data_IF_266821736521
#
_entry.id   IF_266821736521
#
_cell.length_a   1.000
_cell.length_b   1.000
_cell.length_c   1.000
_cell.angle_alpha   90.00
_cell.angle_beta   90.00
_cell.angle_gamma   90.00
#
_symmetry.space_group_name_H-M   'P 1'
#
loop_
_entity.id
_entity.type
_entity.pdbx_description
1 polymer ?
#
# COMPACT_ATOMS: atom_id res chain seq x y z
N UNK A 1 12.11 3.78 -30.60
CA UNK A 1 11.21 3.18 -28.91
C UNK A 1 10.48 2.60 -29.35
N UNK A 2 9.36 1.64 -28.79
CA UNK A 2 8.41 0.89 -28.21
C UNK A 2 7.65 2.10 -27.26
N UNK A 3 6.32 2.36 -27.30
CA UNK A 3 5.72 3.53 -26.62
C UNK A 3 5.60 2.87 -25.64
N UNK A 4 5.67 2.58 -24.61
CA UNK A 4 4.87 1.93 -23.31
C UNK A 4 3.92 2.70 -22.36
N UNK A 5 3.13 2.10 -22.41
CA UNK A 5 1.64 2.24 -21.44
C UNK A 5 1.75 2.23 -19.80
N UNK A 6 2.65 3.10 -18.75
CA UNK A 6 2.64 2.96 -17.51
C UNK A 6 1.52 3.76 -16.70
N UNK A 7 0.86 2.93 -15.89
CA UNK A 7 -0.28 3.31 -14.78
C UNK A 7 0.53 3.84 -13.55
N UNK A 8 0.48 5.31 -13.05
CA UNK A 8 0.84 5.17 -12.16
C UNK A 8 -0.33 5.77 -11.25
N UNK A 9 0.36 5.64 -10.05
CA UNK A 9 -0.58 6.01 -8.67
C UNK A 9 0.02 6.64 -7.24
N UNK A 10 -0.63 7.57 -7.18
CA UNK A 10 0.30 8.85 -6.17
C UNK A 10 -0.82 8.74 -4.69
N UNK A 11 -0.31 8.50 -3.48
CA UNK A 11 -1.00 8.37 -2.46
C UNK A 11 -1.64 9.59 -2.08
N UNK A 12 -1.86 9.79 -1.16
CA UNK A 12 -2.54 10.97 -0.54
C UNK A 12 -1.35 11.84 0.33
N UNK A 13 -0.55 11.38 0.65
CA UNK A 13 0.64 12.09 1.19
C UNK A 13 1.70 12.38 -0.13
N UNK A 14 1.38 11.67 -1.20
CA UNK A 14 2.89 11.99 -2.44
C UNK A 14 1.86 13.36 -3.32
N UNK A 15 0.89 13.51 -2.54
CA UNK A 15 0.12 15.01 -3.76
C UNK A 15 -0.69 15.52 -2.35
N UNK A 16 -0.25 15.93 -1.43
CA UNK A 16 -0.58 16.71 -0.15
C UNK A 16 -0.63 18.14 -0.78
N UNK A 17 -0.02 19.09 -1.08
CA UNK A 17 0.46 20.27 -1.52
C UNK A 17 0.56 20.54 -3.03
N UNK A 18 0.59 21.77 -2.68
CA UNK A 18 1.47 22.37 -3.79
C UNK A 18 2.79 21.44 -4.28
N UNK A 19 3.61 21.63 -3.39
CA UNK A 19 4.60 21.31 -4.08
C UNK A 19 5.17 19.30 -4.17
N UNK A 20 3.97 18.82 -3.73
CA UNK A 20 3.88 17.17 -3.89
C UNK A 20 3.46 16.96 -5.01
N UNK A 21 2.35 17.91 -5.49
CA UNK A 21 2.07 18.07 -6.82
C UNK A 21 3.07 17.96 -8.09
N UNK A 22 3.44 19.30 -7.92
CA UNK A 22 4.28 19.47 -8.95
C UNK A 22 5.55 18.53 -8.61
N UNK A 23 6.18 17.66 -7.35
CA UNK A 23 6.90 16.69 -7.62
C UNK A 23 6.38 15.48 -8.61
N UNK A 24 5.00 15.06 -8.21
CA UNK A 24 4.24 14.13 -8.77
C UNK A 24 4.34 14.25 -10.55
N UNK A 25 4.05 15.89 -10.86
CA UNK A 25 3.98 16.78 -12.37
C UNK A 25 5.32 16.47 -13.13
N UNK A 26 6.38 16.11 -12.18
CA UNK A 26 8.03 16.66 -13.06
C UNK A 26 7.99 14.24 -12.74
N UNK A 27 7.68 13.75 -12.09
CA UNK A 27 8.03 12.25 -12.24
C UNK A 27 6.68 12.04 -13.31
N UNK A 28 6.04 12.37 -13.35
CA UNK A 28 4.81 11.98 -14.84
C UNK A 28 6.07 12.39 -16.48
N UNK A 29 5.57 13.68 -16.09
CA UNK A 29 6.79 13.89 -17.56
C UNK A 29 7.72 13.53 -17.56
N UNK A 30 8.87 13.21 -16.32
CA UNK A 30 10.04 12.25 -17.05
C UNK A 30 10.07 10.77 -18.27
N UNK A 31 8.89 9.96 -17.60
CA UNK A 31 7.80 9.38 -18.31
C UNK A 31 7.83 9.78 -19.69
N UNK A 32 6.73 10.99 -19.82
CA UNK A 32 6.31 11.47 -21.47
C UNK A 32 7.16 11.23 -22.03
N UNK A 33 8.20 12.10 -21.06
CA UNK A 33 10.08 12.80 -22.20
C UNK A 33 10.17 11.78 -22.65
N UNK A 34 10.61 10.37 -22.34
CA UNK A 34 10.89 9.04 -22.92
C UNK A 34 10.34 8.86 -24.23
N UNK A 35 8.83 9.56 -23.84
CA UNK A 35 8.14 8.39 -25.22
C UNK A 35 6.49 7.34 -24.80
N UNK A 36 6.72 7.49 -23.11
CA UNK A 36 5.68 6.81 -22.58
C UNK A 36 4.50 7.33 -22.26
N UNK A 37 3.44 6.34 -22.44
CA UNK A 37 1.88 7.19 -22.38
C UNK A 37 1.94 6.81 -21.05
N UNK A 38 1.32 8.01 -20.23
CA UNK A 38 0.91 7.97 -19.02
C UNK A 38 -0.26 7.69 -17.90
N UNK A 39 -0.97 7.04 -17.76
CA UNK A 39 -2.43 7.10 -17.07
C UNK A 39 -1.72 7.17 -15.22
N UNK A 40 -2.25 8.33 -14.81
CA UNK A 40 -2.09 8.78 -13.78
C UNK A 40 -3.31 8.32 -12.94
N UNK A 41 -3.40 7.70 -11.77
CA UNK A 41 -3.99 7.49 -10.35
C UNK A 41 -4.18 8.62 -9.23
N UNK A 42 -4.69 9.19 -9.05
CA UNK A 42 -4.45 10.14 -7.69
C UNK A 42 -5.74 9.52 -6.55
N UNK A 43 -5.12 9.69 -4.77
CA UNK A 43 -6.03 9.89 -3.86
C UNK A 43 -6.14 11.21 -3.45
N UNK A 44 -7.54 11.29 -2.61
CA UNK A 44 -7.34 12.46 -2.13
C UNK A 44 -6.24 13.20 -1.24
N UNK A 45 -6.08 14.57 -1.06
CA UNK A 45 -4.69 15.40 -0.89
C UNK A 45 -4.80 15.29 0.70
N UNK A 46 -3.43 14.71 1.87
CA UNK A 46 -3.35 14.64 2.70
C UNK A 46 -4.13 14.32 3.66
N UNK A 47 -4.54 15.06 4.40
CA UNK A 47 -5.82 14.67 5.29
C UNK A 47 -7.26 15.00 4.67
N UNK A 48 -7.27 15.20 3.92
CA UNK A 48 -9.27 15.64 3.33
C UNK A 48 -10.21 14.80 3.22
N UNK A 49 -9.43 13.35 3.11
CA UNK A 49 -10.77 12.37 3.31
C UNK A 49 -10.97 12.30 4.75
N UNK A 50 -10.23 12.40 5.85
CA UNK A 50 -10.36 12.36 7.48
C UNK A 50 -11.15 13.51 7.67
N UNK A 51 -11.12 14.94 6.92
CA UNK A 51 -11.64 16.46 7.08
C UNK A 51 -13.40 16.40 6.57
N UNK A 52 -13.16 15.44 5.60
CA UNK A 52 -14.69 15.33 5.18
C UNK A 52 -15.39 14.24 6.00
N UNK A 53 -15.15 13.63 6.25
CA UNK A 53 -15.37 12.11 7.67
C UNK A 53 -15.67 12.73 8.69
N UNK A 54 -15.07 13.95 9.23
CA UNK A 54 -15.16 14.59 10.02
C UNK A 54 -16.28 15.35 10.27
N UNK A 55 -16.43 16.24 8.83
CA UNK A 55 -17.72 17.12 8.65
C UNK A 55 -19.01 16.30 8.15
N UNK A 56 -18.95 15.27 7.72
CA UNK A 56 -19.89 14.29 7.61
C UNK A 56 -20.44 13.89 9.07
N UNK A 57 -19.74 13.56 10.09
CA UNK A 57 -19.58 13.34 11.93
C UNK A 57 -20.82 14.33 12.39
N UNK A 58 -20.14 15.90 11.93
CA UNK A 58 -21.10 16.52 12.69
C UNK A 58 -21.99 17.17 11.78
N UNK A 59 -22.87 16.45 10.89
CA UNK A 59 -24.07 16.77 9.95
C UNK A 59 -24.99 15.67 11.02
N UNK A 60 -24.30 14.36 11.23
CA UNK A 60 -25.86 13.05 11.51
C UNK A 60 -24.07 12.02 12.32
N UNK A 61 -25.04 12.12 13.45
CA UNK A 61 -23.79 10.67 14.40
C UNK A 61 -24.19 9.31 13.42
N UNK A 62 -24.29 9.40 12.16
CA UNK A 62 -24.96 7.97 11.40
C UNK A 62 -25.53 8.68 9.56
N UNK A 63 -24.22 8.98 9.32
CA UNK A 63 -24.92 9.28 8.07
C UNK A 63 -24.97 8.27 6.81
N UNK A 64 -25.68 8.45 5.71
CA UNK A 64 -26.34 7.37 5.31
C UNK A 64 -25.16 7.03 4.31
N UNK A 65 -24.40 5.62 3.79
CA UNK A 65 -23.35 5.39 3.38
C UNK A 65 -23.33 5.89 1.78
N UNK A 66 -24.46 5.60 1.17
CA UNK A 66 -24.71 6.77 -0.21
C UNK A 66 -23.74 8.38 -0.18
N UNK A 67 -24.55 9.25 0.49
CA UNK A 67 -24.39 10.26 0.70
C UNK A 67 -23.04 10.50 1.22
N UNK A 68 -22.33 9.72 2.03
CA UNK A 68 -20.81 9.76 2.64
C UNK A 68 -20.01 8.97 1.04
N UNK A 69 -20.19 8.29 0.39
CA UNK A 69 -19.67 8.14 -0.79
C UNK A 69 -19.63 9.11 -1.71
N UNK A 70 -20.28 9.93 -1.59
CA UNK A 70 -20.89 11.24 -2.89
C UNK A 70 -19.62 12.02 -2.18
N UNK A 71 -19.67 12.46 -0.92
CA UNK A 71 -19.03 13.52 -0.10
C UNK A 71 -17.08 13.03 -0.35
N UNK A 72 -17.01 11.80 0.03
CA UNK A 72 -15.83 11.24 0.06
C UNK A 72 -15.02 11.56 -1.63
N UNK A 73 -15.82 11.09 -2.45
CA UNK A 73 -15.40 11.30 -3.71
C UNK A 73 -14.94 12.51 -4.67
N UNK A 74 -15.43 13.50 -3.66
CA UNK A 74 -14.91 14.68 -3.95
C UNK A 74 -13.43 14.86 -3.74
N UNK A 75 -12.73 14.45 -2.86
CA UNK A 75 -11.57 14.91 -2.49
C UNK A 75 -10.83 13.95 -3.81
N UNK A 76 -11.06 12.82 -4.29
CA UNK A 76 -10.07 12.20 -5.07
C UNK A 76 -10.72 13.18 -6.52
N UNK A 77 -11.98 13.91 -6.69
CA UNK A 77 -12.12 14.67 -8.12
C UNK A 77 -11.27 16.05 -7.82
N UNK A 78 -11.53 16.45 -6.72
CA UNK A 78 -10.30 17.54 -6.52
C UNK A 78 -9.16 17.26 -6.86
N UNK A 79 -8.39 16.25 -6.42
CA UNK A 79 -6.59 16.02 -6.32
C UNK A 79 -6.77 15.53 -8.29
N UNK A 80 -7.63 14.90 -8.92
CA UNK A 80 -8.03 15.25 -9.92
C UNK A 80 -7.64 15.75 -10.80
N UNK A 81 -8.23 16.96 -10.64
CA UNK A 81 -8.41 18.24 -11.30
C UNK A 81 -6.83 18.96 -10.75
N UNK A 82 -6.60 19.28 -10.04
CA UNK A 82 -5.28 19.89 -9.46
C UNK A 82 -4.08 19.35 -9.91
N UNK A 83 -3.93 17.86 -10.32
CA UNK A 83 -2.86 17.01 -10.78
C UNK A 83 -3.13 17.26 -12.49
N UNK A 84 -4.17 17.78 -13.14
CA UNK A 84 -3.95 17.76 -14.44
C UNK A 84 -3.67 19.02 -14.33
N UNK A 85 -3.98 19.87 -13.85
CA UNK A 85 -3.30 21.67 -13.73
C UNK A 85 -1.74 21.59 -13.90
N UNK A 86 -1.68 20.61 -12.45
CA UNK A 86 0.37 20.77 -12.27
C UNK A 86 0.41 19.93 -13.41
N UNK A 87 0.45 19.13 -14.15
CA UNK A 87 1.10 18.58 -15.59
C UNK A 87 1.33 19.72 -16.56
N UNK A 88 -0.03 20.25 -16.79
CA UNK A 88 -0.42 21.80 -17.62
C UNK A 88 0.76 22.43 -17.37
N UNK A 89 0.84 22.52 -16.09
CA UNK A 89 2.03 24.04 -15.71
C UNK A 89 3.31 23.75 -16.14
N UNK A 90 3.39 22.97 -16.46
CA UNK A 90 5.15 22.46 -16.75
C UNK A 90 4.67 21.55 -18.43
N UNK A 91 4.03 22.01 -19.15
CA UNK A 91 3.54 21.82 -20.69
C UNK A 91 3.57 20.02 -20.97
N UNK A 92 2.76 19.48 -19.85
CA UNK A 92 2.48 18.45 -20.15
C UNK A 92 1.00 18.33 -20.38
N UNK A 93 0.36 17.94 -21.53
CA UNK A 93 -1.08 17.87 -21.38
C UNK A 93 -1.78 16.82 -20.80
N UNK A 94 -2.42 17.32 -20.12
CA UNK A 94 -3.37 16.52 -19.17
C UNK A 94 -4.72 16.60 -19.15
N UNK A 95 -5.67 15.59 -19.12
CA UNK A 95 -7.25 15.54 -18.29
C UNK A 95 -7.54 14.51 -17.75
N UNK A 96 -8.18 15.47 -16.51
CA UNK A 96 -8.59 14.95 -15.33
C UNK A 96 -10.18 14.00 -15.63
N UNK A 97 -10.00 12.82 -15.00
CA UNK A 97 -11.43 11.84 -15.61
C UNK A 97 -11.88 11.49 -13.69
N UNK A 98 -13.06 11.09 -14.00
CA UNK A 98 -13.45 10.69 -12.37
C UNK A 98 -14.00 9.17 -12.86
N UNK A 99 -14.43 8.26 -12.24
CA UNK A 99 -14.26 7.08 -12.34
C UNK A 99 -15.96 6.64 -13.09
N UNK A 100 -17.07 7.78 -12.97
CA UNK A 100 -17.65 7.58 -13.67
C UNK A 100 -17.86 8.28 -15.17
N UNK A 101 -16.70 8.76 -15.46
CA UNK A 101 -16.41 9.05 -17.07
C UNK A 101 -15.78 8.00 -17.55
N UNK A 102 -15.17 7.01 -16.67
CA UNK A 102 -14.75 5.74 -17.19
C UNK A 102 -15.18 4.73 -16.54
N UNK A 103 -15.94 3.51 -17.66
CA UNK A 103 -16.93 2.58 -17.39
C UNK A 103 -16.08 1.35 -16.04
N UNK A 104 -16.12 2.26 -14.62
CA UNK A 104 -15.72 1.30 -13.39
C UNK A 104 -16.62 0.85 -13.16
N UNK A 105 -17.47 -0.17 -13.41
CA UNK A 105 -18.22 -1.28 -12.46
C UNK A 105 -17.84 -1.90 -11.61
N UNK A 106 -19.09 -1.09 -10.38
CA UNK A 106 -18.65 -2.08 -8.50
C UNK A 106 -19.61 -3.15 -8.39
N UNK A 107 -19.34 -4.12 -7.69
CA UNK A 107 -20.46 -4.91 -7.52
C UNK A 107 -21.77 -3.70 -6.53
N UNK A 108 -23.04 -4.50 -6.65
CA UNK A 108 -24.05 -3.86 -6.23
C UNK A 108 -24.16 -2.68 -4.79
N UNK A 109 -23.39 -2.37 -4.41
CA UNK A 109 -23.16 -1.44 -2.75
C UNK A 109 -24.26 -0.96 -3.15
N UNK A 110 -24.82 0.08 -3.79
CA UNK A 110 -26.17 1.01 -4.00
C UNK A 110 -26.61 1.01 -5.16
N UNK A 111 -27.89 1.75 -5.89
CA UNK A 111 -28.51 1.79 -6.72
C UNK A 111 -27.67 2.06 -8.17
N UNK A 112 -27.63 1.23 -9.11
CA UNK A 112 -27.23 1.73 -10.30
C UNK A 112 -27.07 2.98 -10.69
N UNK A 113 -25.78 3.81 -11.07
CA UNK A 113 -26.01 4.90 -11.14
C UNK A 113 -25.46 5.79 -9.83
N UNK A 114 -25.43 5.31 -8.77
CA UNK A 114 -24.85 6.02 -7.17
C UNK A 114 -23.17 5.85 -7.59
N UNK A 115 -22.27 6.89 -6.92
CA UNK A 115 -21.27 6.73 -6.75
C UNK A 115 -20.86 6.06 -5.30
N UNK A 116 -20.07 5.23 -5.81
CA UNK A 116 -19.41 3.81 -4.69
C UNK A 116 -18.06 4.29 -4.50
N UNK A 117 -17.82 4.38 -3.38
CA UNK A 117 -16.25 4.56 -2.68
C UNK A 117 -15.83 3.16 -2.43
N UNK A 118 -14.30 2.57 -2.85
CA UNK A 118 -13.63 1.28 -2.48
C UNK A 118 -13.56 1.70 -0.89
N UNK A 119 -13.41 2.53 -0.75
CA UNK A 119 -12.59 2.42 0.69
C UNK A 119 -11.32 2.58 1.02
N UNK A 120 -10.47 2.39 1.98
CA UNK A 120 -9.22 2.35 2.13
C UNK A 120 -8.65 1.03 0.92
N UNK A 121 -7.09 1.67 0.65
CA UNK A 121 -6.90 0.52 -0.47
C UNK A 121 -7.27 0.91 -2.00
N UNK A 122 -8.39 1.50 -1.94
CA UNK A 122 -9.78 2.11 -3.17
C UNK A 122 -8.38 2.65 -4.72
N UNK A 123 -7.95 3.41 -4.07
CA UNK A 123 -6.95 4.17 -5.48
C UNK A 123 -5.83 3.30 -5.77
N UNK A 124 -5.40 2.28 -4.60
CA UNK A 124 -4.12 1.33 -5.47
C UNK A 124 -5.53 0.14 -5.95
N UNK A 125 -6.05 -0.72 -5.53
CA UNK A 125 -7.07 -1.81 -6.70
C UNK A 125 -7.33 -0.77 -7.91
N UNK A 126 -7.87 0.14 -7.84
CA UNK A 126 -8.27 1.07 -8.91
C UNK A 126 -7.18 0.89 -9.74
N UNK A 127 -5.83 1.30 -9.25
CA UNK A 127 -4.79 1.65 -10.48
C UNK A 127 -3.90 -0.16 -10.92
N UNK A 128 -4.49 -1.24 -10.20
CA UNK A 128 -4.41 -2.21 -10.90
C UNK A 128 -5.16 -3.04 -11.25
N UNK A 129 -6.40 -2.55 -11.42
CA UNK A 129 -8.07 -3.13 -12.29
C UNK A 129 -7.67 -1.79 -13.39
N UNK A 130 -7.05 -0.73 -13.44
CA UNK A 130 -7.20 0.05 -15.00
C UNK A 130 -5.70 -0.60 -15.77
N UNK A 131 -4.48 -0.84 -14.68
CA UNK A 131 -3.20 -1.78 -15.60
C UNK A 131 -3.58 -2.53 -15.97
N UNK A 132 -4.42 -3.69 -15.58
CA UNK A 132 -4.65 -5.16 -16.10
C UNK A 132 -5.64 -4.82 -17.44
N UNK A 133 -6.89 -3.93 -17.20
CA UNK A 133 -7.40 -3.71 -18.00
C UNK A 133 -6.84 -3.10 -19.53
N UNK A 134 -6.26 -2.45 -19.39
CA UNK A 134 -5.70 -1.86 -20.06
C UNK A 134 -4.09 -2.33 -20.74
N UNK A 135 -3.63 -3.28 -20.37
CA UNK A 135 -2.48 -4.62 -20.71
C UNK A 135 -1.12 -3.09 -20.11
N UNK A 136 -1.24 -2.53 -19.58
CA UNK A 136 -0.16 -1.42 -19.06
C UNK A 136 1.52 -2.59 -18.75
N UNK A 137 1.97 -1.52 -19.39
CA UNK A 137 3.58 -2.36 -19.41
C UNK A 137 4.00 -2.59 -18.15
N UNK A 138 3.68 -1.20 -17.14
CA UNK A 138 3.85 -1.30 -15.57
C UNK A 138 2.90 -0.20 -14.74
N UNK A 139 3.14 -1.00 -13.24
CA UNK A 139 2.12 -0.10 -12.48
C UNK A 139 3.30 -0.03 -11.35
N UNK A 140 3.40 1.52 -10.90
CA UNK A 140 4.02 2.11 -10.07
C UNK A 140 3.11 2.85 -9.50
N UNK A 141 3.15 2.34 -8.14
CA UNK A 141 2.67 3.03 -6.63
C UNK A 141 4.04 3.41 -5.82
N UNK A 142 3.68 4.87 -5.83
CA UNK A 142 4.30 6.27 -5.13
C UNK A 142 3.83 6.32 -3.82
N UNK A 143 4.21 5.75 -2.94
CA UNK A 143 4.16 6.52 -1.28
C UNK A 143 5.00 6.96 -0.43
N UNK A 144 5.33 6.93 1.08
CA UNK A 144 5.98 7.56 1.63
C UNK A 144 7.35 6.64 1.91
N UNK A 145 7.38 5.42 1.75
CA UNK A 145 8.50 4.57 1.23
C UNK A 145 9.29 4.51 0.43
N UNK A 146 10.52 4.15 0.35
CA UNK A 146 11.10 3.45 -0.49
C UNK A 146 10.78 2.11 -1.02
N UNK A 147 10.37 1.90 -1.39
CA UNK A 147 10.03 0.04 -1.00
C UNK A 147 9.44 -0.48 -0.19
N UNK A 148 9.66 -1.94 -0.50
CA UNK A 148 8.89 -2.61 0.88
C UNK A 148 10.30 -3.30 1.63
N UNK A 149 10.14 -3.07 2.76
CA UNK A 149 11.14 -3.79 3.40
C UNK A 149 10.88 -4.81 4.48
N UNK A 150 12.31 -5.33 5.20
CA UNK A 150 12.08 -6.44 5.90
C UNK A 150 11.01 -6.00 7.08
N UNK A 151 11.10 -5.03 7.72
CA UNK A 151 10.11 -4.34 8.38
C UNK A 151 9.98 -2.86 8.38
N UNK A 152 9.36 -2.67 9.37
CA UNK A 152 9.16 -1.27 9.39
C UNK A 152 10.33 -0.21 9.71
N UNK A 153 11.02 0.12 8.84
CA UNK A 153 12.44 0.94 9.15
C UNK A 153 12.01 2.11 10.51
N UNK A 154 10.74 2.48 10.60
CA UNK A 154 11.09 3.60 11.27
C UNK A 154 11.00 2.97 12.98
N UNK A 155 10.59 1.81 13.26
CA UNK A 155 10.67 0.84 14.34
C UNK A 155 12.03 -0.02 14.54
N UNK A 156 12.42 -0.70 13.40
CA UNK A 156 13.37 -1.95 13.34
C UNK A 156 14.58 -0.99 12.31
N UNK A 157 15.85 -0.28 12.70
CA UNK A 157 16.37 0.58 11.91
C UNK A 157 17.71 -0.14 11.14
N UNK A 158 17.14 -1.63 11.48
CA UNK A 158 18.24 -2.80 10.46
C UNK A 158 17.38 -3.45 9.55
N UNK A 159 16.09 -2.69 9.01
CA UNK A 159 15.25 -3.12 8.28
C UNK A 159 15.50 -3.30 6.89
N UNK A 160 16.04 -3.97 6.12
CA UNK A 160 16.40 -4.54 4.83
C UNK A 160 15.33 -4.08 3.43
N UNK A 161 15.51 -3.31 2.86
CA UNK A 161 14.75 -3.16 1.77
C UNK A 161 14.67 -4.52 0.82
N UNK A 162 13.63 -4.67 0.15
CA UNK A 162 13.40 -6.41 -0.69
C UNK A 162 13.45 -5.61 -1.83
N UNK A 163 14.30 -5.89 -2.76
CA UNK A 163 13.96 -5.09 -4.19
C UNK A 163 12.85 -6.15 -4.76
N UNK A 164 12.52 -7.55 -4.65
CA UNK A 164 11.52 -8.55 -4.94
C UNK A 164 11.04 -9.09 -3.97
N UNK A 165 9.69 -8.93 -4.06
CA UNK A 165 8.64 -9.67 -2.84
C UNK A 165 7.58 -10.80 -4.01
N UNK A 166 6.98 -12.03 -3.70
CA UNK A 166 6.29 -12.62 -4.32
C UNK A 166 4.75 -12.10 -3.71
N UNK A 167 4.02 -11.93 -4.83
CA UNK A 167 2.21 -12.04 -4.25
C UNK A 167 1.89 -12.58 -3.05
N UNK A 168 2.27 -13.88 -3.17
CA UNK A 168 1.81 -14.69 -1.70
C UNK A 168 2.81 -13.73 -0.08
N UNK A 169 4.00 -13.78 -0.43
CA UNK A 169 4.57 -13.33 0.57
C UNK A 169 3.86 -11.72 1.20
N UNK A 170 3.50 -10.51 -0.05
CA UNK A 170 3.35 -9.05 -0.01
C UNK A 170 1.82 -9.27 0.53
N UNK A 171 1.08 -10.24 0.12
CA UNK A 171 -0.41 -10.43 0.85
C UNK A 171 -0.11 -11.15 2.19
N UNK A 172 0.30 -12.01 2.49
CA UNK A 172 0.84 -12.05 4.25
C UNK A 172 1.01 -11.21 5.19
N UNK A 173 2.08 -10.35 4.23
CA UNK A 173 2.91 -9.23 5.30
C UNK A 173 1.51 -8.36 5.15
N UNK A 174 0.90 -7.89 4.16
CA UNK A 174 -0.58 -6.92 4.19
C UNK A 174 -1.55 -7.09 5.29
N UNK A 175 -1.62 -8.79 5.12
CA UNK A 175 -3.01 -9.09 6.20
C UNK A 175 -2.12 -9.23 7.64
N UNK A 176 -1.43 -9.48 7.70
CA UNK A 176 -0.79 -9.37 9.26
C UNK A 176 -0.26 -8.32 9.43
N UNK A 177 -0.16 -7.09 8.74
CA UNK A 177 -0.01 -5.58 9.39
C UNK A 177 1.00 -4.71 8.84
N UNK A 178 1.35 -5.23 7.09
CA UNK A 178 2.28 -4.23 6.91
C UNK A 178 1.25 -3.35 6.26
N UNK A 179 1.66 -2.14 6.03
CA UNK A 179 0.53 -0.39 5.79
C UNK A 179 0.99 0.28 4.28
N UNK A 180 2.16 -0.82 3.51
CA UNK A 180 2.92 -0.48 2.52
C UNK A 180 1.75 -0.72 1.16
N UNK A 181 0.91 -1.54 0.91
CA UNK A 181 -0.19 -2.32 -0.06
C UNK A 181 -1.16 -2.53 0.76
N UNK A 182 -2.25 -2.34 0.04
CA UNK A 182 -3.58 -3.00 0.41
C UNK A 182 -3.81 -4.31 0.12
N UNK A 183 -4.12 -5.68 1.15
CA UNK A 183 -4.23 -6.95 0.50
C UNK A 183 -4.98 -6.93 -0.78
N UNK A 184 -6.27 -6.41 -0.52
CA UNK A 184 -7.24 -6.12 -1.80
C UNK A 184 -6.55 -5.75 -3.54
N UNK A 185 -5.52 -4.89 -3.39
CA UNK A 185 -4.44 -4.93 -4.11
C UNK A 185 -4.07 -5.06 -4.99
N UNK A 186 -3.23 -6.47 -3.88
CA UNK A 186 -1.86 -7.37 -4.06
C UNK A 186 -2.76 -8.54 -4.76
N UNK A 187 -3.93 -8.74 -3.65
CA UNK A 187 -4.98 -10.11 -4.43
C UNK A 187 -4.93 -9.77 -5.94
N UNK A 188 -6.22 -8.84 -6.52
CA UNK A 188 -6.17 -8.31 -7.54
C UNK A 188 -5.26 -8.46 -8.57
N UNK A 189 -3.74 -7.93 -7.73
CA UNK A 189 -2.81 -7.88 -8.91
C UNK A 189 -1.73 -9.16 -9.24
N UNK A 190 -2.14 -10.30 -7.97
CA UNK A 190 -1.80 -11.49 -8.22
C UNK A 190 -2.86 -12.56 -9.12
N UNK A 191 -3.93 -12.34 -9.37
CA UNK A 191 -5.13 -12.41 -10.12
C UNK A 191 -5.00 -12.15 -11.83
N UNK A 192 -4.82 -10.74 -11.84
CA UNK A 192 -4.13 -10.05 -13.03
C UNK A 192 -3.05 -10.39 -13.79
N UNK A 193 -1.85 -11.02 -12.52
CA UNK A 193 -0.42 -10.83 -13.29
C UNK A 193 0.35 -9.53 -13.32
N UNK A 194 -0.23 -8.71 -12.53
CA UNK A 194 0.26 -7.09 -13.05
C UNK A 194 1.39 -7.06 -11.73
N UNK A 195 2.62 -7.19 -12.49
CA UNK A 195 3.70 -6.33 -11.48
C UNK A 195 3.35 -5.25 -11.04
N UNK A 196 3.42 -4.74 -9.64
CA UNK A 196 3.49 -2.96 -8.81
C UNK A 196 5.02 -3.55 -8.77
N UNK A 197 5.04 -1.98 -9.00
CA UNK A 197 6.57 -1.06 -8.66
C UNK A 197 5.97 -0.23 -7.72
N UNK A 198 6.58 -0.60 -6.55
CA UNK A 198 6.52 0.50 -5.11
C UNK A 198 7.82 1.38 -4.91
N UNK A 199 7.72 2.49 -4.83
CA UNK A 199 8.79 3.59 -4.54
C UNK A 199 8.19 4.77 -4.05
N UNK A 200 9.25 5.93 -3.25
CA UNK A 200 8.79 6.99 -2.85
C UNK A 200 9.00 8.07 -4.23
N UNK A 201 8.26 9.23 -3.93
CA UNK A 201 8.63 10.27 -5.28
C UNK A 201 10.08 10.99 -5.14
N UNK A 202 11.13 10.28 -4.38
CA UNK A 202 12.74 10.65 -3.99
C UNK A 202 12.62 10.44 -6.01
N UNK A 203 14.21 11.62 -6.10
CA UNK A 203 14.56 11.44 -7.20
C UNK A 203 15.53 10.13 -7.32
N UNK A 204 15.75 9.54 -6.57
CA UNK A 204 16.88 8.05 -6.53
C UNK A 204 16.28 6.75 -5.86
N UNK A 205 15.03 6.54 -6.07
CA UNK A 205 14.42 5.64 -5.70
C UNK A 205 14.26 4.70 -6.48
N UNK A 206 15.18 3.63 -5.89
CA UNK A 206 15.38 1.90 -6.76
C UNK A 206 13.60 1.21 -6.74
N UNK A 207 13.16 1.81 -5.60
CA UNK A 207 12.12 1.04 -4.97
C UNK A 207 12.10 -0.79 -5.10
N UNK A 208 10.60 -1.29 -4.86
CA UNK A 208 10.29 -2.81 -4.67
C UNK A 208 9.74 -3.40 -5.73
N UNK A 209 9.85 -4.60 -6.63
CA UNK A 209 8.65 -5.01 -7.49
C UNK A 209 7.80 -6.23 -6.82
N UNK A 210 6.53 -6.27 -6.54
CA UNK A 210 5.96 -7.21 -6.35
C UNK A 210 5.49 -7.83 -7.36
N UNK A 211 5.83 -9.35 -7.43
CA UNK A 211 5.49 -9.82 -8.96
C UNK A 211 5.61 -11.41 -8.22
N UNK A 212 5.18 -12.33 -9.43
CA UNK A 212 4.95 -13.68 -9.29
C UNK A 212 6.33 -14.57 -8.24
N UNK A 213 7.34 -14.18 -9.10
CA UNK A 213 8.95 -14.84 -8.10
C UNK A 213 9.45 -13.82 -7.47
N UNK A 214 9.36 -13.39 -6.13
CA UNK A 214 10.58 -13.08 -5.20
C UNK A 214 11.42 -13.64 -5.19
N UNK A 215 12.25 -12.70 -4.33
CA UNK A 215 13.82 -12.91 -4.36
C UNK A 215 13.42 -14.46 -3.05
N UNK A 216 14.40 -15.49 -3.44
CA UNK A 216 14.42 -16.47 -2.76
C UNK A 216 15.62 -16.26 -1.28
N UNK A 217 14.83 -15.74 -0.06
CA UNK A 217 14.88 -16.23 1.02
C UNK A 217 14.12 -16.95 2.25
N UNK A 218 14.60 -17.21 3.35
CA UNK A 218 14.04 -18.20 3.89
C UNK A 218 13.07 -17.23 4.79
N UNK A 219 13.10 -16.48 5.18
CA UNK A 219 12.06 -15.22 5.61
C UNK A 219 12.48 -13.87 4.90
N UNK A 220 11.28 -13.12 4.32
CA UNK A 220 10.91 -12.37 3.60
C UNK A 220 10.20 -10.80 4.87
N UNK A 221 10.00 -10.88 5.87
CA UNK A 221 9.89 -9.93 6.49
C UNK A 221 9.27 -10.19 7.54
N UNK A 222 9.04 -9.38 8.91
CA UNK A 222 8.86 -9.13 9.85
C UNK A 222 7.88 -8.37 10.09
N UNK A 223 6.35 -8.11 10.53
CA UNK A 223 5.34 -7.48 10.77
C UNK A 223 5.01 -7.21 11.76
N UNK A 224 3.84 -6.47 12.09
CA UNK A 224 3.21 -5.96 13.71
C UNK A 224 1.65 -6.12 13.48
N UNK A 225 1.11 -6.13 13.85
CA UNK A 225 -0.11 -5.91 14.46
C UNK A 225 -0.89 -5.56 15.44
N UNK A 226 -1.16 -3.72 15.61
CA UNK A 226 -1.33 -3.87 17.24
C UNK A 226 -3.39 -3.56 16.97
N UNK A 227 -4.46 -3.99 17.79
CA UNK A 227 -5.66 -3.70 18.18
C UNK A 227 -5.90 -2.65 19.43
N UNK A 228 -6.85 -2.09 19.68
CA UNK A 228 -7.41 -0.80 20.42
C UNK A 228 -8.13 -1.61 21.27
N UNK A 229 -8.57 -2.79 20.65
CA UNK A 229 -9.38 -3.47 21.89
C UNK A 229 -9.01 -5.11 22.37
N UNK A 230 -7.53 -4.95 22.33
CA UNK A 230 -6.39 -6.14 22.59
C UNK A 230 -5.32 -5.73 23.55
N UNK A 231 -5.22 -6.28 24.42
CA UNK A 231 -3.98 -6.13 25.37
C UNK A 231 -2.99 -7.01 25.05
N UNK A 232 -3.17 -7.63 23.52
CA UNK A 232 -1.72 -8.11 23.17
C UNK A 232 -2.07 -7.71 21.54
N UNK A 233 -0.72 -7.94 21.07
CA UNK A 233 -0.38 -7.61 20.02
C UNK A 233 0.12 -9.06 18.99
N UNK A 234 0.23 -9.08 17.56
CA UNK A 234 0.82 -9.66 17.56
C UNK A 234 2.12 -10.02 16.45
N UNK A 235 3.50 -10.02 16.60
CA UNK A 235 4.67 -10.02 15.67
C UNK A 235 4.20 -11.10 15.01
N UNK A 236 4.18 -11.30 13.45
CA UNK A 236 4.63 -11.97 12.29
C UNK A 236 6.10 -12.04 11.91
N UNK A 237 6.32 -12.85 11.57
CA UNK A 237 7.29 -13.47 10.28
C UNK A 237 6.55 -13.80 9.29
N UNK A 238 7.01 -13.57 8.07
CA UNK A 238 6.39 -14.62 6.65
C UNK A 238 7.69 -14.46 5.58
N UNK A 239 7.37 -16.05 5.75
CA UNK A 239 8.38 -16.03 4.62
C UNK A 239 8.87 -17.69 4.12
N UNK A 240 9.42 -18.52 2.96
CA UNK A 240 9.11 -19.50 2.49
C UNK A 240 10.01 -21.02 3.51
N UNK A 241 10.79 -20.50 4.35
CA UNK A 241 11.35 -21.53 5.20
C UNK A 241 10.31 -21.93 6.48
N UNK A 242 9.45 -21.08 6.65
CA UNK A 242 8.13 -21.17 7.35
C UNK A 242 7.30 -22.30 6.71
N UNK A 243 7.35 -23.61 7.55
CA UNK A 243 7.19 -23.68 9.41
C UNK A 243 8.15 -24.26 9.50
N UNK A 244 9.30 -24.24 9.07
CA UNK A 244 10.31 -24.95 10.19
C UNK A 244 10.79 -24.24 11.58
N UNK A 245 10.38 -25.35 12.51
CA UNK A 245 10.70 -24.87 13.93
C UNK A 245 11.46 -24.26 14.33
N UNK A 246 12.78 -24.55 13.54
CA UNK A 246 14.07 -24.06 13.72
C UNK A 246 13.62 -22.40 14.48
N UNK A 247 13.23 -21.46 13.43
CA UNK A 247 12.83 -20.08 13.34
C UNK A 247 11.82 -20.40 14.23
N UNK A 248 10.82 -21.05 15.00
CA UNK A 248 9.99 -20.48 16.13
C UNK A 248 10.93 -20.14 17.45
N UNK A 249 11.84 -21.61 17.47
CA UNK A 249 12.74 -21.76 18.31
C UNK A 249 13.60 -20.40 18.99
N UNK A 250 14.36 -20.40 17.49
CA UNK A 250 15.06 -18.59 17.67
C UNK A 250 14.36 -17.64 17.87
N UNK A 251 13.38 -17.56 17.44
CA UNK A 251 12.68 -16.02 17.61
C UNK A 251 12.19 -16.21 19.37
N UNK A 252 11.44 -17.04 19.78
CA UNK A 252 11.25 -17.52 20.94
C UNK A 252 12.49 -17.21 22.80
N UNK A 253 13.56 -18.11 22.11
CA UNK A 253 14.85 -17.97 22.70
C UNK A 253 15.12 -16.43 22.67
N UNK A 254 15.15 -15.60 21.48
CA UNK A 254 15.55 -14.39 21.89
C UNK A 254 14.54 -13.13 22.24
N UNK A 255 13.23 -13.36 22.18
CA UNK A 255 12.39 -12.95 23.28
C UNK A 255 12.43 -12.93 24.73
N UNK A 256 12.42 -14.52 24.84
CA UNK A 256 13.10 -14.60 26.57
C UNK A 256 14.58 -14.41 26.79
N UNK A 257 15.06 -14.12 26.18
CA UNK A 257 16.56 -13.49 26.35
C UNK A 257 16.44 -12.04 26.99
N UNK A 258 15.26 -11.62 26.28
CA UNK A 258 15.06 -10.16 26.43
C UNK A 258 14.26 -9.98 27.43
N UNK A 259 13.24 -10.85 28.45
CA UNK A 259 12.87 -10.53 29.37
C UNK A 259 11.30 -10.31 28.41
N UNK A 260 10.75 -10.51 27.27
CA UNK A 260 9.40 -10.39 26.40
C UNK A 260 8.85 -11.31 26.88
N UNK A 261 7.46 -11.61 27.61
CA UNK A 261 6.69 -12.46 27.52
C UNK A 261 5.91 -12.71 26.22
N UNK A 262 5.83 -14.09 26.11
CA UNK A 262 4.95 -14.89 24.99
C UNK A 262 3.81 -15.55 25.26
N UNK A 263 2.66 -14.69 25.35
CA UNK A 263 1.69 -15.41 25.75
C UNK A 263 0.96 -16.53 24.44
N UNK A 264 0.84 -16.91 23.00
CA UNK A 264 0.85 -17.81 22.46
C UNK A 264 1.89 -17.75 20.86
N UNK A 265 1.95 -18.51 20.67
CA UNK A 265 2.55 -18.87 18.89
C UNK A 265 1.53 -19.58 18.08
N UNK A 266 1.88 -19.26 17.04
CA UNK A 266 0.75 -19.49 15.93
C UNK A 266 1.43 -20.22 14.41
N UNK A 267 1.79 -20.95 14.18
CA UNK A 267 2.27 -21.14 12.70
C UNK A 267 1.74 -21.65 11.22
N UNK A 268 1.83 -21.21 10.45
CA UNK A 268 1.19 -21.87 9.18
C UNK A 268 2.38 -22.28 8.14
N UNK A 269 2.06 -22.69 6.99
CA UNK A 269 2.60 -22.70 5.91
C UNK A 269 3.66 -21.41 5.43
N UNK A 270 3.67 -20.45 5.83
CA UNK A 270 4.47 -19.22 5.26
C UNK A 270 4.62 -18.10 6.37
N UNK A 271 4.17 -18.60 7.67
CA UNK A 271 4.33 -17.63 8.52
C UNK A 271 4.46 -18.24 10.05
N UNK A 272 4.93 -17.38 10.90
CA UNK A 272 4.99 -17.45 12.23
C UNK A 272 4.50 -16.12 13.14
N UNK A 273 2.91 -16.04 13.85
CA UNK A 273 3.05 -14.89 14.51
C UNK A 273 2.73 -15.53 16.18
N UNK A 274 3.85 -14.62 16.70
CA UNK A 274 3.90 -14.57 17.94
C UNK A 274 3.01 -13.28 19.01
N UNK A 275 2.27 -13.82 20.07
CA UNK A 275 1.36 -12.64 20.52
C UNK A 275 2.35 -12.45 21.58
N UNK A 276 2.56 -11.18 22.09
CA UNK A 276 3.06 -10.31 23.09
C UNK A 276 2.36 -9.24 23.59
N UNK A 277 2.86 -8.86 24.84
CA UNK A 277 1.75 -7.54 25.36
C UNK A 277 1.91 -6.43 24.48
N UNK A 278 0.98 -5.89 24.47
CA UNK A 278 0.55 -4.48 23.38
C UNK A 278 1.59 -3.51 23.75
N UNK A 279 2.38 -2.72 24.88
CA UNK A 279 3.14 -2.49 25.26
C UNK A 279 4.65 -2.85 24.71
N UNK A 280 4.88 -4.20 24.52
CA UNK A 280 6.05 -4.36 24.37
C UNK A 280 6.04 -4.77 22.62
N UNK A 281 5.49 -4.60 21.99
CA UNK A 281 5.32 -4.95 20.70
C UNK A 281 6.01 -4.17 19.78
N UNK A 282 6.63 -3.20 19.77
CA UNK A 282 7.60 -2.59 19.05
C UNK A 282 8.94 -3.37 18.95
N UNK A 283 9.72 -3.38 20.72
CA UNK A 283 9.96 -3.98 21.52
C UNK A 283 10.34 -5.36 20.54
N UNK A 284 9.37 -6.27 20.77
CA UNK A 284 9.65 -7.37 20.24
C UNK A 284 9.16 -7.70 18.71
N UNK A 285 9.10 -6.37 18.25
CA UNK A 285 9.25 -6.89 16.43
C UNK A 285 10.56 -6.94 16.26
N UNK A 286 11.45 -6.09 16.88
CA UNK A 286 12.79 -5.54 16.42
C UNK A 286 13.82 -6.89 16.81
N UNK A 287 13.32 -7.43 18.13
CA UNK A 287 13.65 -8.37 18.32
C UNK A 287 13.54 -9.70 17.75
N UNK A 288 12.85 -9.97 17.03
CA UNK A 288 12.24 -11.07 16.12
C UNK A 288 12.62 -10.80 14.78
N UNK A 289 13.15 -9.64 14.24
CA UNK A 289 13.15 -9.14 12.86
C UNK A 289 14.95 -9.05 13.20
N UNK A 290 15.60 -8.75 14.36
CA UNK A 290 17.01 -9.09 14.10
C UNK A 290 17.90 -10.60 14.50
N UNK A 291 16.77 -11.23 15.30
CA UNK A 291 16.52 -12.65 15.40
C UNK A 291 16.67 -13.55 13.69
N UNK A 292 15.37 -12.30 13.23
CA UNK A 292 15.24 -13.94 11.94
C UNK A 292 15.68 -13.49 10.30
N UNK A 293 16.23 -12.28 10.59
CA UNK A 293 16.85 -11.88 9.14
C UNK A 293 18.31 -11.16 9.48
#
# INVERSE_FOLDING_TARGET
>A
VLMSLIVQKFGGSSVRDHEHLLRMARIVKGNVDRGDEVLVVLSAQGDTTDGLLQKAKEMSAAPSPRELDMLLSAGEQMSAALGAMALESIGVPAVSLCAWQIPIETDGAHKAGDITTLGRGGSDTSAVALAAALHADALHIYTDVDGIFSSDPRICPNAVRRPRISYDDMLLLARKGAQVLHDRSVAMAAECGVPIVVRSCGEKSEGSVVCKAGEEGPITGVTQKKSDRSQFAVVTAVGGALPDSAYEHKAAAALARSGVSVSAVVTGERFLSIFVPREESDRALRIVHDALI
#
